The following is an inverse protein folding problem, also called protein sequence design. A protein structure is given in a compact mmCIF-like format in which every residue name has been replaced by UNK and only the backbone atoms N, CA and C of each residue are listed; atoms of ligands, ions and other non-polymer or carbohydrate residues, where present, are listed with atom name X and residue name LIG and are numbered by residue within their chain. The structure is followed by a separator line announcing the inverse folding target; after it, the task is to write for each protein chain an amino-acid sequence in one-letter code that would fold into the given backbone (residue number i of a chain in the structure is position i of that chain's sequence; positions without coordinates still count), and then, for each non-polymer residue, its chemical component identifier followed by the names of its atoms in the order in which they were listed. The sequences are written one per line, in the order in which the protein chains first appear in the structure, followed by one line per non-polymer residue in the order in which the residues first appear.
data_IF_696540946071
#
_entry.id   IF_696540946071
#
_cell.length_a   1.000
_cell.length_b   1.000
_cell.length_c   1.000
_cell.angle_alpha   90.00
_cell.angle_beta   90.00
_cell.angle_gamma   90.00
#
_symmetry.space_group_name_H-M   'P 1'
#
loop_
_entity.id
_entity.type
_entity.pdbx_description
1 polymer ?
#
# COMPACT_ATOMS: atom_id res chain seq x y z
N UNK A 1 56.24 -0.96 68.67
CA UNK A 1 56.77 -2.12 68.14
C UNK A 1 55.75 -2.38 66.88
N UNK A 2 56.58 -2.34 65.71
CA UNK A 2 55.74 -2.44 64.46
C UNK A 2 56.15 -4.01 63.91
N UNK A 3 54.69 -4.47 63.91
CA UNK A 3 54.82 -5.60 63.13
C UNK A 3 54.04 -5.64 61.35
N UNK A 4 55.16 -5.79 60.68
CA UNK A 4 55.11 -5.61 59.21
C UNK A 4 55.11 -7.18 58.17
N UNK A 5 53.60 -7.43 58.78
CA UNK A 5 53.34 -8.54 58.20
C UNK A 5 52.10 -8.45 57.44
N UNK A 6 52.02 -8.71 55.98
CA UNK A 6 50.96 -9.08 54.91
C UNK A 6 50.83 -7.83 53.73
N UNK A 7 51.87 -7.84 53.58
CA UNK A 7 51.42 -7.23 51.90
C UNK A 7 50.45 -7.29 51.02
N UNK A 8 50.30 -6.40 50.44
CA UNK A 8 50.21 -6.18 48.87
C UNK A 8 48.64 -7.16 48.20
N UNK A 9 47.63 -6.35 48.45
CA UNK A 9 46.90 -5.78 46.90
C UNK A 9 46.77 -6.90 46.05
N UNK A 10 45.59 -7.75 45.79
CA UNK A 10 44.74 -7.42 44.27
C UNK A 10 43.65 -8.37 44.46
N UNK A 11 42.46 -7.47 44.79
CA UNK A 11 40.85 -8.43 44.29
C UNK A 11 41.02 -7.85 42.76
N UNK A 12 41.52 -9.37 41.40
CA UNK A 12 41.15 -9.21 40.29
C UNK A 12 39.65 -8.68 40.12
N UNK A 13 39.27 -7.97 40.66
CA UNK A 13 37.64 -7.24 39.60
C UNK A 13 37.64 -7.96 38.17
N UNK A 14 37.29 -8.53 37.79
CA UNK A 14 36.69 -9.00 36.57
C UNK A 14 36.84 -8.14 35.66
N UNK A 15 37.09 -7.62 34.55
CA UNK A 15 37.13 -6.83 33.86
C UNK A 15 35.61 -6.85 33.53
N UNK A 16 34.61 -5.44 33.46
CA UNK A 16 33.64 -5.83 32.94
C UNK A 16 34.01 -5.56 31.54
N UNK A 17 33.43 -6.69 30.78
CA UNK A 17 33.48 -6.77 29.40
C UNK A 17 32.48 -6.11 29.35
N UNK A 18 32.70 -4.65 28.22
CA UNK A 18 32.16 -3.77 27.72
C UNK A 18 30.66 -4.78 26.56
N UNK A 19 29.83 -5.36 27.47
CA UNK A 19 29.14 -5.40 26.10
C UNK A 19 27.92 -4.40 26.22
N UNK A 20 29.14 -3.60 24.73
CA UNK A 20 28.28 -3.12 23.60
C UNK A 20 27.07 -4.02 22.72
N UNK A 21 26.24 -4.79 23.37
CA UNK A 21 25.07 -5.13 22.94
C UNK A 21 24.49 -4.08 21.39
N UNK A 22 25.81 -4.15 20.27
CA UNK A 22 25.22 -3.86 19.37
C UNK A 22 23.74 -4.07 19.00
N UNK A 23 22.35 -3.46 19.13
CA UNK A 23 21.32 -4.50 18.39
C UNK A 23 21.55 -4.26 17.15
N UNK A 24 20.89 -5.86 16.61
CA UNK A 24 21.16 -6.17 15.34
C UNK A 24 20.80 -5.24 14.66
N UNK A 25 21.47 -4.32 13.49
CA UNK A 25 21.36 -3.38 12.54
C UNK A 25 19.81 -3.91 12.30
N UNK A 26 18.42 -3.18 12.55
CA UNK A 26 17.33 -3.83 12.00
C UNK A 26 17.06 -2.96 10.31
N UNK A 27 16.79 -3.71 9.59
CA UNK A 27 16.21 -3.27 8.41
C UNK A 27 15.15 -2.09 8.65
N UNK A 28 16.09 -0.87 7.86
CA UNK A 28 15.25 0.55 7.70
C UNK A 28 13.94 0.42 7.12
N UNK A 29 13.85 -0.78 6.35
CA UNK A 29 12.95 -1.17 5.44
C UNK A 29 12.28 -2.50 5.28
N UNK A 30 11.04 -3.00 5.91
CA UNK A 30 11.08 -4.72 5.08
C UNK A 30 9.73 -4.70 4.15
N UNK A 31 10.58 -4.89 3.27
CA UNK A 31 9.27 -5.39 2.38
C UNK A 31 7.84 -6.05 2.95
N UNK A 32 7.11 -5.56 3.10
CA UNK A 32 5.59 -6.51 3.42
C UNK A 32 4.68 -6.55 2.38
N UNK A 33 4.66 -7.74 2.16
CA UNK A 33 3.53 -8.20 0.76
C UNK A 33 2.19 -7.38 1.18
N UNK A 34 2.00 -6.87 0.30
CA UNK A 34 0.50 -6.43 0.20
C UNK A 34 -0.95 -6.82 0.72
N UNK A 35 -1.22 -6.85 1.89
CA UNK A 35 -2.49 -7.31 1.89
C UNK A 35 -3.91 -6.48 2.67
N UNK A 36 -4.86 -6.93 3.63
CA UNK A 36 -6.13 -6.29 3.78
C UNK A 36 -5.52 -5.55 4.98
N UNK A 37 -4.51 -6.14 5.58
CA UNK A 37 -4.34 -5.24 7.18
C UNK A 37 -2.75 -4.58 6.59
N UNK A 38 -2.06 -4.86 5.60
CA UNK A 38 -1.10 -3.90 5.17
C UNK A 38 -1.46 -3.62 3.90
N UNK A 39 -2.03 -2.86 3.65
CA UNK A 39 -2.22 -2.13 2.00
C UNK A 39 -1.13 -1.27 1.37
N UNK A 40 -1.20 -1.51 0.05
CA UNK A 40 0.34 -1.25 -0.59
C UNK A 40 0.20 0.09 -0.19
N UNK A 41 -1.29 1.24 -0.46
CA UNK A 41 -0.79 2.42 -0.22
C UNK A 41 -0.97 2.67 1.34
N UNK A 42 -0.34 2.86 2.37
CA UNK A 42 -0.93 2.99 4.17
C UNK A 42 -2.09 3.98 4.00
N UNK A 43 -3.13 3.79 4.90
CA UNK A 43 -4.19 5.06 5.22
C UNK A 43 -4.05 6.09 5.73
N UNK A 44 -2.80 5.96 6.12
CA UNK A 44 -2.92 7.76 6.81
C UNK A 44 -1.59 8.40 6.23
N UNK A 45 -1.68 7.87 4.90
CA UNK A 45 -0.42 8.80 3.47
C UNK A 45 -1.59 9.66 2.74
N UNK A 46 -1.18 10.69 2.82
CA UNK A 46 -1.23 11.96 1.48
C UNK A 46 -2.13 11.29 0.50
N UNK A 47 -1.25 10.17 -0.14
CA UNK A 47 -1.53 9.37 -1.46
C UNK A 47 -2.59 8.72 -1.35
N UNK A 48 -3.05 7.93 0.11
CA UNK A 48 -4.08 7.38 0.30
C UNK A 48 -5.83 8.06 0.27
N UNK A 49 -5.37 9.30 0.99
CA UNK A 49 -6.44 10.35 0.92
C UNK A 49 -6.51 10.92 -0.61
N UNK A 50 -5.76 11.24 -1.14
CA UNK A 50 -6.20 11.52 -2.59
C UNK A 50 -6.42 10.31 -3.29
N UNK A 51 -6.32 8.81 -3.42
CA UNK A 51 -7.06 7.49 -3.91
C UNK A 51 -8.21 8.04 -3.27
N UNK A 52 -8.60 8.00 -2.45
CA UNK A 52 -9.76 7.71 -1.74
C UNK A 52 -10.87 9.08 -2.08
N UNK A 53 -10.54 10.37 -1.60
CA UNK A 53 -11.50 11.44 -2.36
C UNK A 53 -11.47 11.05 -4.27
N UNK A 54 -11.12 9.97 -4.52
CA UNK A 54 -11.71 9.69 -6.01
C UNK A 54 -12.77 8.76 -6.45
N UNK A 55 -12.73 7.73 -5.11
CA UNK A 55 -13.90 6.60 -5.11
C UNK A 55 -15.10 7.11 -5.55
N UNK A 56 -15.49 8.16 -5.66
CA UNK A 56 -16.62 8.42 -5.80
C UNK A 56 -16.95 8.74 -6.99
N UNK A 57 -16.35 8.90 -7.71
CA UNK A 57 -15.99 9.25 -9.18
C UNK A 57 -15.91 7.55 -9.77
N UNK A 58 -15.55 6.68 -9.08
CA UNK A 58 -15.18 4.92 -9.98
C UNK A 58 -16.98 4.44 -9.08
N UNK A 59 -17.47 4.89 -8.24
CA UNK A 59 -18.99 4.45 -8.02
C UNK A 59 -19.91 5.02 -8.66
N UNK A 60 -19.61 6.12 -9.25
CA UNK A 60 -20.62 6.77 -10.40
C UNK A 60 -20.37 5.95 -11.54
N UNK A 61 -19.63 5.79 -12.17
CA UNK A 61 -19.35 5.34 -13.36
C UNK A 61 -19.70 3.68 -13.55
N UNK A 62 -19.62 3.25 -12.05
CA UNK A 62 -20.28 1.40 -11.86
C UNK A 62 -21.83 1.55 -12.01
N UNK A 63 -22.13 2.78 -11.16
CA UNK A 63 -23.54 3.30 -10.91
C UNK A 63 -24.24 2.82 -12.22
N UNK A 64 -23.05 3.90 -13.46
CA UNK A 64 -23.76 3.79 -15.01
C UNK A 64 -24.12 2.43 -15.77
N UNK A 65 -23.05 2.39 -15.05
CA UNK A 65 -22.76 0.42 -16.39
C UNK A 65 -23.66 -0.34 -16.07
N UNK A 66 -24.14 -0.02 -14.44
CA UNK A 66 -25.17 -1.04 -14.38
C UNK A 66 -26.11 -0.89 -14.55
N UNK A 67 -27.46 0.80 -14.46
CA UNK A 67 -28.50 1.21 -14.71
C UNK A 67 -28.60 1.93 -16.09
N UNK A 68 -27.63 2.24 -16.53
CA UNK A 68 -27.59 2.73 -17.89
C UNK A 68 -27.00 1.97 -19.47
N UNK A 69 -25.89 1.17 -18.97
CA UNK A 69 -25.60 -0.14 -19.68
C UNK A 69 -25.68 -1.31 -19.96
N UNK A 70 -26.98 -1.47 -19.29
CA UNK A 70 -27.73 -2.71 -18.84
C UNK A 70 -26.67 -4.33 -18.50
N UNK A 71 -25.38 -3.87 -17.67
CA UNK A 71 -24.55 -4.63 -16.78
C UNK A 71 -25.22 -5.09 -15.37
N UNK A 72 -26.25 -4.51 -15.24
CA UNK A 72 -27.50 -5.13 -14.22
C UNK A 72 -28.56 -6.19 -14.23
N UNK A 73 -29.25 -5.45 -15.65
CA UNK A 73 -30.39 -6.86 -16.42
C UNK A 73 -30.03 -7.14 -17.75
N UNK A 74 -28.71 -8.31 -17.36
CA UNK A 74 -28.63 -8.76 -18.83
C UNK A 74 -29.52 -9.39 -19.71
N UNK A 75 -29.36 -8.93 -20.59
CA UNK A 75 -30.19 -9.52 -21.77
C UNK A 75 -30.03 -10.72 -22.56
N UNK A 76 -28.35 -10.90 -22.54
CA UNK A 76 -28.18 -12.27 -23.10
C UNK A 76 -28.03 -13.11 -21.98
N UNK A 77 -27.88 -14.48 -23.10
CA UNK A 77 -27.52 -15.73 -21.90
C UNK A 77 -26.55 -15.95 -22.29
N UNK A 78 -25.43 -16.89 -21.37
CA UNK A 78 -24.01 -17.54 -21.57
C UNK A 78 -23.07 -16.48 -21.62
N UNK A 79 -22.81 -17.06 -20.47
CA UNK A 79 -21.24 -16.74 -19.99
C UNK A 79 -20.23 -15.76 -20.69
N UNK A 80 -20.32 -16.57 -21.79
CA UNK A 80 -19.05 -15.83 -22.73
C UNK A 80 -19.17 -15.06 -23.25
N UNK A 81 -20.90 -14.60 -23.57
CA UNK A 81 -21.72 -13.53 -24.26
C UNK A 81 -21.99 -12.46 -23.45
N UNK A 82 -21.86 -12.54 -22.26
CA UNK A 82 -21.88 -11.58 -21.00
C UNK A 82 -20.73 -10.90 -21.10
N UNK A 83 -19.33 -11.97 -20.83
CA UNK A 83 -18.24 -11.03 -20.82
C UNK A 83 -17.59 -10.65 -22.11
N UNK A 84 -18.17 -10.73 -23.15
CA UNK A 84 -18.24 -10.26 -24.30
C UNK A 84 -18.92 -8.36 -24.60
N UNK A 85 -20.35 -8.49 -23.68
CA UNK A 85 -20.85 -7.95 -23.54
C UNK A 85 -20.53 -6.15 -22.84
N UNK A 86 -19.80 -6.85 -21.21
CA UNK A 86 -19.36 -6.39 -20.59
C UNK A 86 -18.04 -5.84 -20.73
N UNK A 87 -17.18 -6.16 -21.72
CA UNK A 87 -15.80 -6.16 -22.54
C UNK A 87 -15.92 -4.83 -23.52
N UNK A 88 -17.49 -5.46 -24.03
CA UNK A 88 -17.23 -4.31 -25.15
C UNK A 88 -17.81 -2.51 -24.57
N UNK A 89 -18.93 -2.96 -23.51
CA UNK A 89 -19.07 -1.51 -23.17
C UNK A 89 -17.88 -0.75 -22.12
N UNK A 90 -16.93 -1.75 -21.47
CA UNK A 90 -15.90 -1.16 -20.66
C UNK A 90 -15.30 -0.69 -21.77
N UNK A 91 -15.17 -1.41 -23.32
CA UNK A 91 -14.21 -0.47 -24.49
C UNK A 91 -14.69 0.85 -24.69
N UNK A 92 -15.73 0.72 -24.80
CA UNK A 92 -17.00 2.16 -24.98
C UNK A 92 -16.51 3.53 -24.30
N UNK A 93 -16.83 2.87 -23.31
CA UNK A 93 -16.61 3.85 -22.32
C UNK A 93 -15.38 4.79 -21.82
N UNK A 94 -14.41 3.52 -21.89
CA UNK A 94 -13.16 4.39 -22.04
C UNK A 94 -12.60 5.18 -23.37
N UNK A 95 -13.26 4.72 -24.12
CA UNK A 95 -12.91 5.23 -25.51
C UNK A 95 -13.61 6.47 -25.45
N UNK A 96 -15.03 6.67 -25.17
CA UNK A 96 -15.64 7.81 -24.99
C UNK A 96 -14.85 9.19 -23.74
N UNK A 97 -14.37 8.50 -22.39
CA UNK A 97 -13.66 9.34 -21.51
C UNK A 97 -12.47 9.99 -22.15
N UNK A 98 -11.88 9.00 -23.21
CA UNK A 98 -10.35 9.53 -23.78
C UNK A 98 -11.05 10.67 -24.67
N UNK A 99 -11.71 10.45 -25.86
CA UNK A 99 -12.28 11.58 -26.43
C UNK A 99 -12.49 12.92 -25.31
N UNK A 100 -13.57 12.68 -24.51
CA UNK A 100 -13.14 13.85 -24.23
C UNK A 100 -12.47 14.84 -23.49
N UNK A 101 -11.26 13.75 -22.57
CA UNK A 101 -9.80 14.59 -22.29
C UNK A 101 -9.05 14.91 -23.79
N UNK A 102 -9.19 14.42 -24.61
CA UNK A 102 -8.21 14.96 -25.88
C UNK A 102 -8.88 16.12 -26.33
N UNK A 103 -10.37 16.23 -25.95
CA UNK A 103 -11.28 17.76 -27.04
C UNK A 103 -11.31 18.57 -25.84
N UNK A 104 -10.89 18.46 -24.57
CA UNK A 104 -10.29 19.73 -23.54
C UNK A 104 -8.99 20.16 -24.40
N UNK A 105 -9.11 21.67 -24.00
CA UNK A 105 -7.88 22.42 -24.91
C UNK A 105 -6.79 22.08 -23.53
N UNK A 106 -5.91 21.99 -23.77
CA UNK A 106 -4.20 21.89 -23.27
C UNK A 106 -4.14 22.62 -23.19
N UNK A 107 -3.77 23.28 -21.44
CA UNK A 107 -3.29 24.39 -21.13
C UNK A 107 -1.79 24.75 -21.81
N UNK A 108 -1.38 25.62 -22.56
CA UNK A 108 -0.17 25.87 -23.12
C UNK A 108 0.87 26.27 -21.88
#
# INVERSE_FOLDING_TARGET
MRDWRNAVTHSAKPLRADRHTQQPNQPKSIWVKADRRNPLVPRDTKRWRSLYRGRASVEREFGRLKNEYGLAPLRVRGLERVALHADLVMLARLSQALARVRAMPRAA
#
